data_IF_799365620852
#
_entry.id   IF_799365620852
#
_cell.length_a   1.000
_cell.length_b   1.000
_cell.length_c   1.000
_cell.angle_alpha   90.00
_cell.angle_beta   90.00
_cell.angle_gamma   90.00
#
_symmetry.space_group_name_H-M   'P 1'
#
loop_
_entity.id
_entity.type
_entity.pdbx_description
1 polymer ?
#
# COMPACT_ATOMS: atom_id res chain seq x y z
N UNK A 1 8.65 19.62 5.84
CA UNK A 1 7.72 19.54 6.51
C UNK A 1 7.51 18.30 8.15
N UNK A 2 7.44 17.26 7.87
CA UNK A 2 7.45 15.93 8.69
C UNK A 2 8.49 16.03 9.52
N UNK A 3 9.77 16.19 9.55
CA UNK A 3 11.16 15.91 9.70
C UNK A 3 11.49 17.34 10.89
N UNK A 4 11.21 18.80 10.43
CA UNK A 4 10.90 19.76 11.55
C UNK A 4 9.57 19.15 12.75
N UNK A 5 8.11 18.69 12.29
CA UNK A 5 7.41 18.54 12.96
C UNK A 5 7.92 17.48 13.99
N UNK A 6 8.56 16.19 13.81
CA UNK A 6 9.21 14.94 14.73
C UNK A 6 9.96 15.65 15.44
N UNK A 7 10.65 16.63 15.54
CA UNK A 7 11.68 17.24 16.02
C UNK A 7 11.43 18.25 17.15
N UNK A 8 9.81 18.85 16.97
CA UNK A 8 8.96 19.96 17.29
C UNK A 8 8.50 19.21 18.84
N UNK A 9 8.38 17.53 18.69
CA UNK A 9 7.95 16.87 20.30
C UNK A 9 8.87 16.48 20.95
N UNK A 10 9.15 17.63 22.20
CA UNK A 10 10.37 17.12 22.57
C UNK A 10 10.78 15.71 23.46
N UNK A 11 9.51 14.49 23.93
CA UNK A 11 9.94 13.44 24.19
C UNK A 11 9.91 12.57 23.00
N UNK A 12 9.53 13.28 21.47
CA UNK A 12 10.20 12.15 20.43
C UNK A 12 11.92 12.52 20.03
N UNK A 13 12.09 13.52 20.14
CA UNK A 13 13.70 14.37 20.65
C UNK A 13 14.36 13.62 21.87
N UNK A 14 14.16 13.34 22.74
CA UNK A 14 14.74 12.65 23.74
C UNK A 14 14.67 10.87 23.58
N UNK A 15 13.68 10.44 23.14
CA UNK A 15 14.09 9.25 23.13
C UNK A 15 14.57 8.81 21.68
N UNK A 16 15.16 9.73 20.31
CA UNK A 16 15.62 9.72 19.02
C UNK A 16 17.61 9.67 19.65
N UNK A 17 17.18 11.29 20.78
CA UNK A 17 18.97 11.10 20.84
C UNK A 17 19.44 9.39 22.23
N UNK A 18 18.83 9.37 22.95
CA UNK A 18 19.10 8.12 23.69
C UNK A 18 19.64 6.95 22.72
N UNK A 19 18.44 6.42 22.02
CA UNK A 19 18.68 5.16 21.00
C UNK A 19 20.03 6.10 20.46
N UNK A 20 19.94 7.05 19.89
CA UNK A 20 21.41 7.57 18.52
C UNK A 20 22.62 7.30 19.61
N UNK A 21 22.81 7.36 20.80
CA UNK A 21 23.89 7.24 22.05
C UNK A 21 23.91 6.19 22.30
N UNK A 22 23.07 5.10 22.37
CA UNK A 22 23.33 3.87 23.00
C UNK A 22 23.39 2.46 21.38
N UNK A 23 23.61 3.23 20.07
CA UNK A 23 24.12 2.67 19.25
C UNK A 23 25.64 3.39 18.57
N UNK A 24 25.63 4.17 19.43
CA UNK A 24 27.17 4.91 18.81
C UNK A 24 27.20 5.77 17.34
N UNK A 25 26.16 5.84 17.26
CA UNK A 25 26.15 6.03 15.71
C UNK A 25 26.71 7.65 15.58
N UNK A 26 26.82 8.64 16.44
CA UNK A 26 27.49 9.47 16.31
C UNK A 26 26.80 10.63 15.46
N UNK A 27 27.27 11.92 15.20
CA UNK A 27 26.26 12.64 14.08
C UNK A 27 25.84 12.18 12.88
N UNK A 28 25.59 10.99 12.66
CA UNK A 28 25.35 9.86 11.57
C UNK A 28 23.72 9.51 12.38
N UNK A 29 23.51 9.83 12.90
CA UNK A 29 22.45 8.72 13.57
C UNK A 29 20.92 8.88 12.51
N UNK A 30 20.66 10.16 12.40
CA UNK A 30 19.36 10.61 11.17
C UNK A 30 19.47 9.58 10.13
N UNK A 31 20.88 9.19 9.51
CA UNK A 31 21.02 8.16 8.40
C UNK A 31 20.10 6.67 8.81
N UNK A 32 19.40 6.71 10.27
CA UNK A 32 19.57 5.08 10.82
C UNK A 32 17.55 5.27 11.60
N UNK A 33 17.23 6.71 10.67
CA UNK A 33 15.59 6.75 10.91
C UNK A 33 15.09 5.79 10.24
N UNK A 34 13.80 5.06 10.92
CA UNK A 34 13.20 3.74 9.97
C UNK A 34 12.68 4.24 8.92
N UNK A 35 12.04 5.08 8.75
CA UNK A 35 11.51 5.99 7.61
C UNK A 35 12.42 6.06 6.86
N UNK A 36 13.66 6.33 6.66
CA UNK A 36 14.23 6.69 5.60
C UNK A 36 15.37 5.24 5.20
N UNK A 37 15.05 4.41 5.76
CA UNK A 37 15.58 3.16 5.57
C UNK A 37 14.58 2.11 4.97
N UNK A 38 13.28 2.54 4.83
CA UNK A 38 12.14 2.35 3.79
C UNK A 38 12.27 3.18 2.62
N UNK A 39 12.54 4.22 2.44
CA UNK A 39 12.99 5.02 0.89
C UNK A 39 13.93 4.42 0.52
N UNK A 40 15.21 4.00 1.34
CA UNK A 40 16.29 3.36 0.51
C UNK A 40 16.35 2.38 0.15
N UNK A 41 15.41 1.56 0.31
CA UNK A 41 14.86 0.22 0.20
C UNK A 41 14.07 0.01 -1.29
N UNK A 42 12.53 1.24 -0.95
CA UNK A 42 11.82 1.65 -2.01
C UNK A 42 12.60 1.92 -3.38
N UNK A 43 13.57 2.68 -2.92
CA UNK A 43 14.41 3.49 -4.38
C UNK A 43 15.00 2.59 -5.18
N UNK A 44 15.47 1.32 -4.26
CA UNK A 44 16.04 0.11 -5.08
C UNK A 44 15.16 -0.31 -5.82
N UNK A 45 13.71 -0.82 -5.07
CA UNK A 45 12.74 -1.92 -6.11
C UNK A 45 12.59 -0.69 -7.11
N UNK A 46 12.00 0.38 -7.07
CA UNK A 46 11.65 1.11 -8.24
C UNK A 46 12.45 1.85 -8.99
N UNK A 47 13.75 1.77 -9.01
CA UNK A 47 14.92 1.80 -9.98
C UNK A 47 14.84 0.74 -10.73
N UNK A 48 15.09 -0.31 -10.50
CA UNK A 48 15.22 -2.14 -10.92
C UNK A 48 13.68 -1.99 -11.57
N UNK A 49 12.87 -1.88 -11.21
CA UNK A 49 11.12 -2.05 -12.09
C UNK A 49 11.07 -1.12 -12.97
N UNK A 50 11.91 0.41 -12.92
CA UNK A 50 11.65 1.50 -13.77
C UNK A 50 12.85 0.59 -15.11
N UNK A 51 13.53 0.47 -14.90
CA UNK A 51 15.05 -0.29 -15.85
C UNK A 51 13.88 -1.48 -16.48
N UNK A 52 13.35 -2.66 -15.85
CA UNK A 52 13.20 -3.41 -16.58
C UNK A 52 11.77 -2.92 -16.89
N UNK A 53 10.79 -1.94 -16.72
CA UNK A 53 9.71 -1.44 -17.64
C UNK A 53 10.56 -1.06 -18.92
N UNK A 54 11.13 -0.31 -18.68
CA UNK A 54 12.20 0.38 -19.92
C UNK A 54 12.78 -0.77 -21.04
N UNK A 55 13.08 -1.84 -20.35
CA UNK A 55 13.88 -2.79 -21.26
C UNK A 55 13.03 -3.89 -21.66
N UNK A 56 11.37 -3.49 -21.45
CA UNK A 56 10.57 -4.33 -21.35
C UNK A 56 9.51 -3.59 -22.74
N UNK A 57 9.67 -2.35 -22.65
CA UNK A 57 8.74 -1.56 -23.55
C UNK A 57 8.20 -2.46 -25.10
N UNK A 58 7.74 -2.31 -25.83
CA UNK A 58 7.09 -3.06 -27.08
C UNK A 58 7.76 -4.56 -26.93
N UNK A 59 7.96 -5.41 -25.82
CA UNK A 59 8.16 -6.40 -26.59
C UNK A 59 6.96 -7.51 -26.22
N UNK A 60 6.79 -7.94 -27.78
CA UNK A 60 5.47 -8.78 -27.81
C UNK A 60 5.57 -10.51 -27.38
N UNK A 61 7.05 -11.01 -27.38
CA UNK A 61 7.03 -12.53 -26.81
C UNK A 61 7.99 -12.43 -26.28
N UNK A 62 7.86 -13.46 -25.08
CA UNK A 62 8.64 -13.98 -23.98
C UNK A 62 9.67 -14.79 -24.18
N UNK A 63 9.50 -14.94 -25.70
CA UNK A 63 10.40 -16.05 -25.88
C UNK A 63 12.51 -14.89 -26.91
N UNK A 64 11.99 -13.60 -26.77
CA UNK A 64 12.52 -12.70 -27.16
C UNK A 64 13.87 -12.29 -26.58
N UNK A 65 14.97 -12.06 -26.95
CA UNK A 65 16.31 -12.15 -25.79
C UNK A 65 15.98 -11.13 -24.67
N UNK A 66 15.14 -9.90 -24.70
CA UNK A 66 14.50 -8.83 -23.23
C UNK A 66 13.03 -10.28 -22.81
N UNK A 67 12.54 -10.86 -23.40
CA UNK A 67 11.67 -11.45 -22.89
C UNK A 67 12.49 -12.35 -21.60
N UNK A 68 13.38 -13.00 -22.32
CA UNK A 68 14.23 -14.20 -21.75
C UNK A 68 14.97 -13.28 -20.09
N UNK A 69 15.70 -12.31 -20.36
CA UNK A 69 16.24 -11.49 -19.34
C UNK A 69 14.89 -11.25 -18.40
N UNK A 70 13.51 -10.70 -18.65
CA UNK A 70 12.23 -10.29 -18.34
C UNK A 70 12.14 -11.58 -16.97
N UNK A 71 11.86 -12.69 -17.91
CA UNK A 71 11.64 -14.20 -17.24
C UNK A 71 12.60 -14.90 -16.27
N UNK A 72 13.81 -14.48 -17.15
CA UNK A 72 14.69 -15.37 -16.13
C UNK A 72 16.22 -14.89 -15.09
N UNK A 73 17.43 -15.27 -14.82
CA UNK A 73 18.18 -14.17 -14.18
C UNK A 73 18.07 -13.88 -12.84
N UNK A 74 17.20 -14.49 -12.00
CA UNK A 74 16.91 -13.86 -11.01
C UNK A 74 17.86 -13.38 -9.90
N UNK A 75 19.19 -14.49 -9.59
CA UNK A 75 20.28 -14.53 -9.04
C UNK A 75 21.13 -12.60 -9.19
N UNK A 76 21.24 -12.43 -10.68
CA UNK A 76 21.80 -11.07 -10.97
C UNK A 76 20.37 -9.97 -11.16
N UNK A 77 19.23 -10.30 -10.80
CA UNK A 77 18.10 -9.49 -10.04
C UNK A 77 18.08 -8.80 -8.85
N UNK A 78 18.35 -10.07 -8.59
CA UNK A 78 18.58 -9.90 -6.76
C UNK A 78 19.76 -8.79 -6.51
N UNK A 79 21.18 -9.57 -7.57
CA UNK A 79 22.41 -8.58 -6.81
C UNK A 79 22.24 -7.45 -6.96
N UNK A 80 21.59 -6.85 -8.48
CA UNK A 80 21.34 -5.60 -9.22
C UNK A 80 20.54 -4.88 -7.59
N UNK A 81 19.40 -5.29 -7.07
CA UNK A 81 18.65 -4.51 -6.17
C UNK A 81 19.58 -4.90 -4.94
N UNK A 82 20.01 -5.44 -4.28
CA UNK A 82 21.16 -5.30 -3.19
C UNK A 82 22.31 -4.79 -3.49
N UNK A 83 22.64 -4.62 -4.91
CA UNK A 83 23.62 -3.64 -5.19
C UNK A 83 23.70 -1.87 -4.81
N UNK A 84 22.20 -1.72 -5.51
CA UNK A 84 21.25 -0.46 -5.50
C UNK A 84 21.41 0.01 -4.50
N UNK A 85 20.26 -1.18 -3.56
CA UNK A 85 20.45 -0.72 -1.54
C UNK A 85 21.54 -0.36 -1.16
N UNK A 86 22.35 -1.11 -1.02
CA UNK A 86 23.28 -0.62 -0.97
C UNK A 86 24.07 0.60 -1.09
N UNK A 87 24.45 0.80 -2.35
CA UNK A 87 24.67 2.28 -2.50
C UNK A 87 23.86 3.44 -2.08
N UNK A 88 22.60 3.10 -1.81
CA UNK A 88 21.43 4.68 -1.40
C UNK A 88 22.01 4.77 0.07
N UNK A 89 22.73 3.64 0.77
CA UNK A 89 22.79 3.70 2.34
C UNK A 89 24.22 4.78 2.07
N UNK A 90 24.95 4.61 1.29
CA UNK A 90 26.29 5.69 1.16
C UNK A 90 26.03 7.07 0.53
N UNK A 91 24.95 7.23 -0.29
CA UNK A 91 24.71 8.47 -0.57
C UNK A 91 24.04 9.24 0.17
N UNK A 92 24.61 10.01 1.00
CA UNK A 92 24.37 11.33 1.96
C UNK A 92 23.41 12.54 1.51
N UNK A 93 23.54 12.49 0.37
CA UNK A 93 22.67 13.19 -0.63
C UNK A 93 21.09 13.13 -0.72
N UNK A 94 20.80 11.71 -0.22
CA UNK A 94 19.52 11.67 -0.17
C UNK A 94 18.52 12.23 0.15
N UNK A 95 19.24 12.23 2.08
CA UNK A 95 18.01 12.75 2.81
C UNK A 95 17.87 14.52 2.80
N UNK A 96 18.10 14.80 1.88
CA UNK A 96 17.70 16.28 1.09
C UNK A 96 16.93 16.19 -0.02
N UNK A 97 17.17 15.29 -0.89
CA UNK A 97 16.03 14.39 -1.43
C UNK A 97 14.65 13.74 -1.05
N UNK A 98 14.58 13.66 0.35
CA UNK A 98 13.52 13.28 0.59
C UNK A 98 12.38 13.24 0.52
N UNK A 99 12.19 15.01 0.46
CA UNK A 99 10.43 15.37 0.01
C UNK A 99 10.65 15.12 -1.30
N UNK A 100 11.01 15.41 -2.65
CA UNK A 100 11.14 14.53 -3.45
C UNK A 100 10.14 13.54 -3.45
N UNK A 101 11.19 12.55 -2.98
CA UNK A 101 10.51 11.08 -2.89
C UNK A 101 9.41 10.99 -1.99
N UNK A 102 9.01 11.60 -1.29
CA UNK A 102 7.62 11.76 -0.40
C UNK A 102 6.48 11.90 -1.92
N UNK A 103 6.97 13.46 -2.05
CA UNK A 103 5.98 13.54 -3.39
C UNK A 103 5.62 12.80 -4.07
N UNK A 104 6.75 11.57 -4.99
CA UNK A 104 6.90 10.35 -6.04
C UNK A 104 5.96 9.43 -5.68
N UNK A 105 5.91 9.23 -3.97
CA UNK A 105 5.52 8.56 -3.07
C UNK A 105 4.02 8.13 -3.20
N UNK A 106 3.46 9.65 -3.12
CA UNK A 106 2.17 10.10 -2.85
C UNK A 106 1.36 10.16 -4.44
N UNK A 107 1.83 10.42 -5.02
CA UNK A 107 1.58 10.31 -6.54
C UNK A 107 1.30 9.14 -7.41
N UNK A 108 2.70 7.97 -7.02
CA UNK A 108 2.59 6.78 -7.00
C UNK A 108 1.32 5.62 -6.51
N UNK A 109 1.37 6.33 -4.70
CA UNK A 109 0.13 5.30 -4.21
C UNK A 109 -1.24 5.94 -4.81
N UNK A 110 -1.48 7.01 -5.20
CA UNK A 110 -2.71 7.12 -5.23
C UNK A 110 -2.90 6.14 -6.32
N UNK A 111 -1.78 6.44 -7.90
CA UNK A 111 -2.44 5.13 -9.15
C UNK A 111 -2.36 4.14 -8.55
N UNK A 112 -1.34 3.69 -7.40
CA UNK A 112 -1.27 2.10 -7.00
C UNK A 112 -2.79 1.69 -6.50
N UNK A 113 -3.88 2.72 -5.83
CA UNK A 113 -4.94 2.48 -5.26
C UNK A 113 -5.94 2.26 -6.44
N UNK A 114 -5.96 3.17 -7.35
CA UNK A 114 -6.44 3.30 -8.18
C UNK A 114 -6.59 1.94 -8.96
N UNK A 115 -5.42 1.76 -9.31
CA UNK A 115 -5.13 0.35 -10.39
C UNK A 115 -5.58 -0.92 -9.14
N UNK A 116 -5.31 -0.99 -7.80
CA UNK A 116 -6.07 -2.23 -6.87
C UNK A 116 -7.31 -2.38 -6.98
N UNK A 117 -7.95 -0.73 -6.94
CA UNK A 117 -9.50 -0.61 -7.06
C UNK A 117 -9.75 -1.45 -8.63
N UNK A 118 -9.41 -1.55 -9.12
CA UNK A 118 -9.92 -1.68 -10.85
C UNK A 118 -9.99 -3.69 -10.23
N UNK A 119 -8.50 -3.47 -10.19
CA UNK A 119 -8.00 -5.49 -10.06
C UNK A 119 -9.18 -5.70 -9.14
N UNK A 120 -9.77 -5.19 -7.82
CA UNK A 120 -10.45 -5.79 -6.62
C UNK A 120 -11.65 -6.27 -7.15
N UNK A 121 -12.25 -5.26 -8.42
CA UNK A 121 -13.66 -5.46 -8.53
C UNK A 121 -13.37 -6.45 -9.45
N UNK A 122 -12.78 -6.38 -10.49
CA UNK A 122 -12.70 -7.38 -11.79
C UNK A 122 -12.70 -9.24 -10.96
N UNK A 123 -11.57 -8.88 -9.88
CA UNK A 123 -11.49 -10.18 -9.15
C UNK A 123 -13.20 -10.70 -8.45
N UNK A 124 -13.43 -9.69 -7.31
CA UNK A 124 -15.20 -9.65 -6.94
C UNK A 124 -15.93 -10.63 -8.20
N UNK A 125 -15.97 -10.00 -9.55
CA UNK A 125 -16.83 -10.43 -10.13
C UNK A 125 -16.41 -11.90 -11.01
N UNK A 126 -15.31 -11.99 -10.89
CA UNK A 126 -14.64 -13.45 -11.68
C UNK A 126 -15.04 -14.39 -10.42
N UNK A 127 -14.57 -14.50 -9.14
CA UNK A 127 -15.20 -15.07 -8.07
C UNK A 127 -16.82 -15.45 -8.21
N UNK A 128 -17.73 -14.61 -7.92
CA UNK A 128 -19.22 -14.35 -7.99
C UNK A 128 -19.65 -15.24 -8.86
N UNK A 129 -19.21 -14.68 -10.52
CA UNK A 129 -19.61 -15.56 -11.57
C UNK A 129 -19.01 -17.36 -11.99
N UNK A 130 -18.32 -17.27 -10.94
CA UNK A 130 -17.56 -18.93 -11.07
C UNK A 130 -18.44 -19.32 -10.24
N UNK A 131 -18.49 -18.81 -8.26
CA UNK A 131 -19.42 -19.39 -7.58
C UNK A 131 -20.71 -19.49 -7.87
N UNK A 132 -21.39 -18.82 -8.30
CA UNK A 132 -22.90 -18.56 -8.99
C UNK A 132 -22.77 -19.97 -9.80
N UNK A 133 -22.36 -20.01 -10.85
CA UNK A 133 -22.31 -21.00 -11.25
C UNK A 133 -22.29 -22.53 -10.85
N UNK A 134 -21.35 -22.39 -9.77
CA UNK A 134 -21.65 -24.00 -9.14
C UNK A 134 -22.50 -24.04 -8.16
N UNK A 135 -23.00 -23.14 -7.54
CA UNK A 135 -24.05 -23.09 -6.91
C UNK A 135 -25.69 -23.54 -7.39
N UNK A 136 -25.47 -23.27 -8.83
CA UNK A 136 -26.72 -24.15 -9.36
C UNK A 136 -26.40 -25.77 -9.17
N UNK A 137 -25.41 -26.41 -9.04
CA UNK A 137 -25.28 -27.85 -8.69
C UNK A 137 -25.09 -27.90 -7.27
N UNK A 138 -24.78 -27.26 -6.53
CA UNK A 138 -24.12 -27.85 -5.14
C UNK A 138 -24.32 -26.79 -4.05
N UNK A 139 -25.25 -27.05 -3.02
CA UNK A 139 -25.50 -26.57 -2.04
C UNK A 139 -24.48 -25.57 -1.06
N UNK A 140 -23.32 -26.02 -1.42
CA UNK A 140 -22.22 -25.69 -0.46
C UNK A 140 -21.95 -24.06 -1.01
N UNK A 141 -21.84 -24.08 -2.39
CA UNK A 141 -21.32 -23.21 -3.06
C UNK A 141 -22.10 -21.84 -3.23
N UNK A 142 -23.59 -21.90 -2.74
CA UNK A 142 -24.70 -21.18 -2.32
C UNK A 142 -24.48 -20.84 -0.90
N UNK A 143 -24.18 -21.97 0.32
CA UNK A 143 -23.96 -21.55 1.54
C UNK A 143 -22.55 -20.23 1.37
N UNK A 144 -21.36 -20.51 0.66
CA UNK A 144 -20.42 -20.02 1.04
C UNK A 144 -20.59 -18.38 -0.18
N UNK A 145 -21.29 -18.17 -1.20
CA UNK A 145 -21.72 -16.91 -1.01
C UNK A 145 -22.59 -15.93 0.20
N UNK A 146 -23.27 -16.68 0.54
CA UNK A 146 -24.35 -15.18 1.72
C UNK A 146 -23.09 -15.62 2.81
N UNK A 147 -22.15 -16.86 3.02
CA UNK A 147 -20.86 -16.70 4.22
C UNK A 147 -20.27 -15.36 4.33
N UNK A 148 -19.94 -15.35 2.88
CA UNK A 148 -18.94 -14.00 2.15
C UNK A 148 -19.37 -13.12 2.46
N UNK A 149 -20.71 -12.96 1.78
CA UNK A 149 -21.77 -11.82 1.77
C UNK A 149 -21.47 -11.17 3.37
N UNK A 150 -22.54 -12.14 3.98
CA UNK A 150 -23.08 -11.56 5.48
C UNK A 150 -21.59 -11.49 6.56
N UNK A 151 -20.46 -12.29 6.15
CA UNK A 151 -19.07 -11.65 6.94
C UNK A 151 -18.33 -10.25 6.43
N UNK A 152 -18.27 -10.09 4.96
CA UNK A 152 -17.91 -8.96 4.67
C UNK A 152 -18.45 -7.24 5.11
N UNK A 153 -19.89 -7.49 4.89
CA UNK A 153 -21.15 -6.65 5.87
C UNK A 153 -20.69 -6.51 7.48
N UNK A 154 -20.68 -7.52 8.31
CA UNK A 154 -20.45 -7.50 9.11
C UNK A 154 -18.91 -6.70 9.80
N UNK A 155 -18.14 -6.93 8.86
CA UNK A 155 -16.71 -6.32 9.19
C UNK A 155 -16.80 -5.28 8.72
N UNK A 156 -17.57 -4.44 7.87
CA UNK A 156 -17.68 -3.31 7.00
C UNK A 156 -18.25 -2.46 8.56
N UNK A 157 -19.43 -3.04 8.82
CA UNK A 157 -20.05 -2.27 10.17
C UNK A 157 -19.45 -2.51 11.24
N UNK A 158 -18.74 -3.37 11.99
CA UNK A 158 -17.49 -3.23 12.91
C UNK A 158 -16.50 -2.13 12.50
N UNK A 159 -16.23 -1.93 11.40
CA UNK A 159 -15.32 -0.99 10.94
C UNK A 159 -15.43 0.37 11.68
N UNK A 160 -16.66 0.33 10.68
CA UNK A 160 -17.12 1.92 10.93
C UNK A 160 -17.58 2.17 12.32
N UNK A 161 -18.26 1.23 12.69
CA UNK A 161 -18.52 1.36 14.57
C UNK A 161 -16.65 1.38 14.93
N UNK A 162 -16.28 0.65 14.96
CA UNK A 162 -14.94 1.08 15.44
C UNK A 162 -14.18 2.54 15.38
N UNK A 163 -14.13 3.45 14.04
CA UNK A 163 -14.15 4.00 13.40
C UNK A 163 -14.79 5.48 14.17
N UNK A 164 -15.99 5.31 14.48
CA UNK A 164 -16.55 5.86 15.15
C UNK A 164 -16.27 6.00 17.13
N UNK A 165 -15.97 5.19 17.43
CA UNK A 165 -15.78 5.03 18.87
C UNK A 165 -14.25 5.17 19.29
N UNK A 166 -13.60 4.91 18.28
CA UNK A 166 -12.12 4.88 18.48
C UNK A 166 -11.35 6.19 18.12
N UNK A 167 -11.72 7.25 16.75
CA UNK A 167 -11.19 8.14 16.26
C UNK A 167 -12.35 9.24 16.24
N UNK A 168 -13.59 9.00 16.40
CA UNK A 168 -14.59 10.13 16.08
C UNK A 168 -15.26 10.77 17.51
N UNK A 169 -15.53 10.41 18.51
CA UNK A 169 -16.49 10.31 19.56
C UNK A 169 -15.30 10.91 20.85
N UNK A 170 -13.93 10.17 21.14
CA UNK A 170 -13.11 10.73 22.41
C UNK A 170 -12.63 11.93 22.33
N UNK A 171 -12.92 12.58 21.52
CA UNK A 171 -12.03 13.94 20.97
C UNK A 171 -13.47 14.97 20.44
N UNK A 172 -14.15 14.41 20.01
CA UNK A 172 -15.47 14.60 19.44
C UNK A 172 -14.81 15.47 17.73
N UNK A 173 -14.06 14.83 17.13
CA UNK A 173 -13.33 15.47 16.19
C UNK A 173 -13.93 15.22 14.99
N UNK A 174 -14.88 16.52 14.54
CA UNK A 174 -15.73 16.85 13.41
C UNK A 174 -15.26 15.93 12.33
N UNK A 175 -14.14 16.30 12.37
CA UNK A 175 -13.34 16.03 10.44
C UNK A 175 -13.30 14.19 10.99
N UNK A 176 -13.16 13.65 11.18
CA UNK A 176 -13.20 12.57 11.37
C UNK A 176 -14.56 11.58 11.38
N UNK A 177 -15.54 11.83 11.79
CA UNK A 177 -16.82 11.83 12.27
C UNK A 177 -17.48 11.80 10.81
N UNK A 178 -17.73 13.46 9.78
CA UNK A 178 -18.12 13.42 8.56
C UNK A 178 -17.45 12.54 7.61
N UNK A 179 -15.72 12.43 7.58
CA UNK A 179 -15.58 12.04 6.84
C UNK A 179 -15.87 9.84 6.98
N UNK A 180 -16.30 9.27 8.32
CA UNK A 180 -16.83 8.20 8.29
C UNK A 180 -17.83 8.09 7.85
N UNK A 181 -18.74 8.91 8.27
CA UNK A 181 -20.14 9.01 7.92
C UNK A 181 -20.67 9.14 6.25
N UNK A 182 -19.71 10.02 5.64
CA UNK A 182 -19.89 10.03 3.98
C UNK A 182 -19.45 8.90 3.25
N UNK A 183 -18.42 8.45 3.67
CA UNK A 183 -18.05 7.07 3.29
C UNK A 183 -18.98 5.41 3.77
N UNK A 184 -19.38 5.70 4.68
CA UNK A 184 -20.70 4.55 5.26
C UNK A 184 -21.37 5.02 4.33
N UNK A 185 -21.76 5.80 4.13
CA UNK A 185 -23.10 6.70 3.49
C UNK A 185 -23.13 6.31 2.14
N UNK A 186 -21.78 6.49 1.29
CA UNK A 186 -21.66 5.79 -0.13
C UNK A 186 -21.65 5.04 -0.12
N UNK A 187 -20.74 4.03 1.27
CA UNK A 187 -20.98 2.02 1.11
C UNK A 187 -22.31 1.59 1.04
N UNK A 188 -23.25 2.01 1.53
CA UNK A 188 -24.38 1.82 1.79
C UNK A 188 -25.36 1.88 0.66
N UNK A 189 -25.54 3.56 -0.28
CA UNK A 189 -25.98 3.58 -1.32
C UNK A 189 -25.36 2.33 -2.52
N UNK A 190 -24.09 2.41 -2.76
CA UNK A 190 -23.90 1.26 -3.78
C UNK A 190 -24.10 -0.14 -3.59
N UNK A 191 -23.98 -0.58 -2.37
CA UNK A 191 -25.00 -1.56 -1.87
C UNK A 191 -26.00 -1.99 -2.15
N UNK A 192 -26.91 -0.60 -1.82
CA UNK A 192 -28.38 -0.84 -2.36
C UNK A 192 -28.24 -0.64 -4.00
N UNK A 193 -27.86 0.39 -4.28
CA UNK A 193 -27.79 0.27 -6.34
C UNK A 193 -27.16 -1.16 -6.82
N UNK A 194 -25.85 -2.09 -6.31
CA UNK A 194 -25.98 -2.88 -6.41
C UNK A 194 -26.91 -4.37 -6.68
N UNK A 195 -28.11 -3.83 -5.45
CA UNK A 195 -29.26 -5.23 -4.88
C UNK A 195 -30.27 -4.65 -6.28
N UNK A 196 -30.36 -3.55 -6.55
CA UNK A 196 -31.68 -3.23 -7.29
C UNK A 196 -30.89 -3.33 -8.90
N UNK A 197 -29.74 -2.74 -9.38
CA UNK A 197 -29.56 -3.35 -10.13
C UNK A 197 -29.62 -5.00 -11.26
N UNK A 198 -29.95 -5.66 -10.43
CA UNK A 198 -30.28 -6.98 -10.69
C UNK A 198 -31.30 -7.44 -10.59
N UNK A 199 -32.55 -6.52 -10.37
CA UNK A 199 -33.80 -7.15 -10.50
C UNK A 199 -34.32 -6.07 -11.77
#
# INVERSE_FOLDING_TARGET
MSYLIFLTIPQHRDNFERFCSQIGAGEGCYRIIGYIGVYRICLSLFTFHTLMTFLTIAVSSSQTFRGKIHNGYWLWKLFFIVSVWITAYFFSYLETLTRVWMIMGIVGGILFVYVQHITLIDFAYEINGNWHNKSKTSIFYTLAIYIATLSLYAVAICAYTAFVLFYGLPRQCTLNLTVTGINAGLTLLFAICSAFSTI
#
